data_IF_368097814658
#
_entry.id   IF_368097814658
#
_cell.length_a   1.000
_cell.length_b   1.000
_cell.length_c   1.000
_cell.angle_alpha   90.00
_cell.angle_beta   90.00
_cell.angle_gamma   90.00
#
_symmetry.space_group_name_H-M   'P 1'
#
loop_
_entity.id
_entity.type
_entity.pdbx_description
1 polymer ?
#
# COMPACT_ATOMS: atom_id res chain seq x y z
N UNK A 1 -2.52 -22.98 -25.69
CA UNK A 1 -2.45 -21.97 -26.58
C UNK A 1 -0.64 -21.13 -26.30
N UNK A 2 -0.12 -20.77 -27.24
CA UNK A 2 0.52 -19.76 -26.93
C UNK A 2 0.45 -18.37 -26.81
N UNK A 3 1.09 -17.84 -25.26
CA UNK A 3 0.55 -16.51 -24.76
C UNK A 3 1.57 -15.43 -25.21
N UNK A 4 0.91 -14.77 -26.66
CA UNK A 4 1.80 -13.58 -26.42
C UNK A 4 2.20 -12.42 -25.37
N UNK A 5 3.40 -12.57 -25.99
CA UNK A 5 4.18 -11.47 -24.79
C UNK A 5 3.20 -10.14 -25.00
N UNK A 6 2.59 -9.35 -23.99
CA UNK A 6 2.51 -8.12 -23.87
C UNK A 6 4.01 -7.55 -23.95
N UNK A 7 3.81 -5.80 -25.14
CA UNK A 7 4.94 -5.34 -25.69
C UNK A 7 5.69 -4.33 -24.31
N UNK A 8 4.83 -4.23 -23.61
CA UNK A 8 4.79 -2.87 -22.92
C UNK A 8 5.82 -3.37 -21.13
N UNK A 9 5.56 -4.81 -20.86
CA UNK A 9 6.21 -4.95 -19.31
C UNK A 9 7.89 -6.03 -19.25
N UNK A 10 8.25 -5.99 -20.46
CA UNK A 10 9.46 -6.97 -21.16
C UNK A 10 10.71 -6.71 -19.79
N UNK A 11 10.89 -5.54 -19.37
CA UNK A 11 12.06 -6.00 -18.52
C UNK A 11 11.34 -5.63 -16.52
N UNK A 12 9.97 -5.96 -16.33
CA UNK A 12 9.49 -6.63 -15.01
C UNK A 12 9.07 -8.07 -15.13
N UNK A 13 8.97 -8.31 -16.54
CA UNK A 13 8.83 -9.70 -17.06
C UNK A 13 10.55 -10.25 -16.34
N UNK A 14 11.75 -9.69 -17.07
CA UNK A 14 12.70 -10.58 -16.93
C UNK A 14 13.41 -10.65 -15.47
N UNK A 15 12.97 -9.63 -14.67
CA UNK A 15 13.19 -9.64 -13.36
C UNK A 15 12.42 -10.71 -11.86
N UNK A 16 11.44 -10.57 -12.43
CA UNK A 16 10.46 -12.14 -12.18
C UNK A 16 11.07 -13.20 -12.45
N UNK A 17 11.45 -13.31 -13.95
CA UNK A 17 11.79 -15.22 -14.15
C UNK A 17 13.57 -14.95 -13.48
N UNK A 18 14.46 -14.21 -13.69
CA UNK A 18 15.46 -13.90 -12.50
C UNK A 18 15.50 -14.59 -11.18
N UNK A 19 14.44 -13.64 -10.62
CA UNK A 19 14.02 -14.05 -9.02
C UNK A 19 13.34 -15.69 -8.80
N UNK A 20 12.72 -16.08 -9.84
CA UNK A 20 12.33 -17.42 -10.13
C UNK A 20 13.40 -18.21 -10.46
N UNK A 21 14.21 -18.02 -11.26
CA UNK A 21 15.21 -19.13 -12.06
C UNK A 21 16.16 -19.12 -10.46
N UNK A 22 16.89 -18.03 -9.99
CA UNK A 22 17.83 -18.35 -8.97
C UNK A 22 17.54 -18.76 -7.70
N UNK A 23 16.14 -18.25 -7.38
CA UNK A 23 15.93 -18.59 -5.82
C UNK A 23 15.06 -20.44 -5.91
N UNK A 24 14.55 -20.67 -7.04
CA UNK A 24 13.82 -21.78 -6.85
C UNK A 24 12.65 -21.77 -6.45
N UNK A 25 11.73 -20.62 -6.13
CA UNK A 25 10.78 -20.15 -5.09
C UNK A 25 10.99 -20.19 -3.82
N UNK A 26 12.19 -20.44 -3.42
CA UNK A 26 12.63 -20.65 -1.64
C UNK A 26 12.34 -19.24 -1.25
N UNK A 27 12.71 -18.02 -2.11
CA UNK A 27 12.05 -17.04 -1.10
C UNK A 27 11.08 -16.02 -1.70
N UNK A 28 9.93 -15.46 -1.03
CA UNK A 28 8.97 -15.79 -1.25
C UNK A 28 8.99 -14.24 -2.34
N UNK A 29 8.02 -14.10 -3.29
CA UNK A 29 7.91 -12.98 -4.37
C UNK A 29 6.53 -12.37 -4.14
N UNK A 30 6.84 -11.21 -3.95
CA UNK A 30 5.58 -10.44 -4.33
C UNK A 30 5.32 -9.57 -5.70
N UNK A 31 4.68 -9.57 -6.03
CA UNK A 31 3.89 -8.69 -7.57
C UNK A 31 4.84 -7.53 -7.59
N UNK A 32 4.83 -7.00 -8.47
CA UNK A 32 5.04 -5.93 -8.84
C UNK A 32 4.79 -4.28 -8.00
N UNK A 33 5.69 -3.41 -8.08
CA UNK A 33 4.63 -1.92 -7.24
C UNK A 33 3.24 -1.87 -8.34
N UNK A 34 2.49 -2.02 -7.33
CA UNK A 34 0.82 -1.90 -8.44
C UNK A 34 0.38 -0.57 -7.76
N UNK A 35 -0.24 0.28 -8.69
CA UNK A 35 -0.96 1.47 -8.41
C UNK A 35 -2.07 1.59 -8.33
N UNK A 36 -2.76 2.06 -7.46
CA UNK A 36 -4.07 2.38 -7.40
C UNK A 36 -4.46 3.52 -9.03
N UNK A 37 -5.87 3.37 -9.38
CA UNK A 37 -6.51 3.67 -10.74
C UNK A 37 -5.71 5.37 -10.87
N UNK A 38 -6.15 6.07 -9.34
CA UNK A 38 -6.21 7.48 -9.40
C UNK A 38 -4.64 7.97 -9.33
N UNK A 39 -3.55 6.91 -9.19
CA UNK A 39 -2.21 7.29 -9.28
C UNK A 39 -1.89 6.75 -10.84
N UNK A 40 -2.20 5.04 -11.48
CA UNK A 40 -2.15 4.92 -12.59
C UNK A 40 -2.25 5.69 -13.95
N UNK A 41 -3.62 6.80 -14.38
CA UNK A 41 -3.89 7.51 -14.61
C UNK A 41 -3.30 8.75 -15.16
N UNK A 42 -2.06 9.17 -14.84
CA UNK A 42 -1.03 9.90 -14.92
C UNK A 42 -0.07 9.71 -15.82
N UNK A 43 0.02 8.42 -15.78
CA UNK A 43 0.74 7.64 -17.14
C UNK A 43 -0.33 7.42 -18.48
N UNK A 44 -1.41 8.33 -18.60
CA UNK A 44 -2.56 8.00 -19.75
C UNK A 44 -2.19 9.42 -20.37
N UNK A 45 -3.04 10.56 -19.41
CA UNK A 45 -3.64 11.19 -19.15
C UNK A 45 -2.50 12.23 -18.47
N UNK A 46 -2.70 13.43 -19.16
CA UNK A 46 -1.71 14.39 -17.87
C UNK A 46 -2.62 14.74 -16.67
N UNK A 47 -2.12 14.73 -15.70
CA UNK A 47 -2.54 14.57 -14.25
C UNK A 47 -3.52 15.81 -13.69
N UNK A 48 -2.86 17.11 -14.25
CA UNK A 48 -3.62 18.31 -13.96
C UNK A 48 -5.13 18.66 -14.95
N UNK A 49 -5.02 17.96 -16.14
CA UNK A 49 -6.51 18.05 -17.26
C UNK A 49 -7.57 16.81 -16.16
N UNK A 50 -6.77 15.38 -15.63
CA UNK A 50 -7.35 14.70 -14.92
C UNK A 50 -8.04 15.04 -13.77
N UNK A 51 -7.72 15.76 -12.97
CA UNK A 51 -8.00 16.71 -11.54
C UNK A 51 -9.32 17.78 -12.26
N UNK A 52 -9.04 18.49 -13.29
CA UNK A 52 -10.08 19.65 -13.81
C UNK A 52 -11.14 18.48 -14.36
N UNK A 53 -11.34 17.56 -15.07
CA UNK A 53 -12.31 16.17 -15.15
C UNK A 53 -13.07 15.64 -14.25
N UNK A 54 -12.71 15.68 -12.85
CA UNK A 54 -13.24 15.28 -11.59
C UNK A 54 -14.78 15.83 -11.54
N UNK A 55 -14.38 17.83 -11.73
CA UNK A 55 -15.56 18.23 -11.85
C UNK A 55 -16.20 18.58 -12.92
N UNK A 56 -15.66 18.85 -13.91
CA UNK A 56 -16.51 19.12 -15.44
C UNK A 56 -17.19 17.63 -15.86
N UNK A 57 -16.38 16.70 -16.05
CA UNK A 57 -16.46 15.30 -16.84
C UNK A 57 -16.61 14.30 -16.12
N UNK A 58 -17.42 14.31 -14.57
CA UNK A 58 -16.96 13.28 -13.30
C UNK A 58 -17.92 11.95 -13.79
N UNK A 59 -18.09 11.71 -14.65
CA UNK A 59 -18.91 10.10 -15.42
C UNK A 59 -17.75 9.72 -15.98
N UNK A 60 -17.39 10.49 -17.01
CA UNK A 60 -16.31 9.97 -17.58
C UNK A 60 -14.66 9.71 -17.19
N UNK A 61 -14.41 10.77 -15.71
CA UNK A 61 -13.29 10.63 -14.99
C UNK A 61 -13.62 9.36 -13.91
N UNK A 62 -14.90 8.56 -13.73
CA UNK A 62 -15.35 7.14 -13.18
C UNK A 62 -15.08 6.08 -14.11
N UNK A 63 -15.16 6.65 -15.48
CA UNK A 63 -15.39 5.38 -16.49
C UNK A 63 -13.95 4.79 -16.60
N UNK A 64 -12.94 6.09 -16.82
CA UNK A 64 -11.72 5.83 -17.20
C UNK A 64 -10.67 4.92 -15.73
N UNK A 65 -11.03 5.24 -15.07
CA UNK A 65 -10.83 4.93 -13.56
C UNK A 65 -11.20 3.81 -13.26
N UNK A 66 -12.32 2.86 -13.52
CA UNK A 66 -13.12 1.73 -13.71
C UNK A 66 -12.44 1.07 -14.60
N UNK A 67 -11.61 1.18 -15.91
CA UNK A 67 -11.32 0.79 -16.66
C UNK A 67 -9.89 0.45 -16.49
N UNK A 68 -9.24 1.33 -15.79
CA UNK A 68 -7.41 0.68 -15.34
C UNK A 68 -7.88 0.05 -14.03
N UNK A 69 -9.52 -0.26 -13.17
CA UNK A 69 -9.49 -0.98 -12.18
C UNK A 69 -9.02 -2.24 -13.18
N UNK A 70 -10.32 -2.56 -13.58
CA UNK A 70 -9.86 -4.08 -14.85
C UNK A 70 -8.88 -4.25 -14.88
N UNK A 71 -7.89 -3.33 -15.93
CA UNK A 71 -6.79 -3.63 -16.13
C UNK A 71 -5.66 -4.05 -14.87
N UNK A 72 -5.65 -3.38 -14.17
CA UNK A 72 -4.80 -3.65 -12.88
C UNK A 72 -4.87 -4.95 -12.42
N UNK A 73 -6.34 -5.48 -12.20
CA UNK A 73 -6.95 -6.51 -11.64
C UNK A 73 -6.02 -7.79 -12.74
N UNK A 74 -6.58 -7.52 -14.08
CA UNK A 74 -6.29 -8.32 -15.48
C UNK A 74 -4.75 -8.58 -15.08
N UNK A 75 -3.95 -7.79 -15.29
CA UNK A 75 -2.55 -7.45 -15.10
C UNK A 75 -1.89 -8.22 -13.43
N UNK A 76 -2.39 -8.00 -12.57
CA UNK A 76 -2.23 -8.94 -10.83
C UNK A 76 -2.25 -10.28 -10.94
N UNK A 77 -3.70 -10.66 -11.83
CA UNK A 77 -4.12 -12.42 -12.16
C UNK A 77 -2.66 -12.58 -12.89
N UNK A 78 -2.40 -11.84 -13.69
CA UNK A 78 -1.41 -12.52 -14.76
C UNK A 78 -0.09 -13.07 -13.89
N UNK A 79 0.71 -11.58 -12.98
CA UNK A 79 1.44 -11.47 -12.54
C UNK A 79 1.15 -13.10 -10.73
N UNK A 80 0.30 -13.35 -10.18
CA UNK A 80 -0.01 -13.71 -9.57
C UNK A 80 -0.03 -15.77 -10.46
N UNK A 81 -0.31 -15.86 -11.52
CA UNK A 81 0.04 -17.29 -12.30
C UNK A 81 1.17 -17.53 -12.04
N UNK A 82 2.01 -16.53 -12.21
CA UNK A 82 3.22 -16.62 -12.97
C UNK A 82 4.09 -17.11 -11.80
N UNK A 83 3.98 -16.69 -10.57
CA UNK A 83 4.65 -15.98 -9.56
C UNK A 83 4.71 -17.25 -8.66
N UNK A 84 2.95 -17.83 -8.53
CA UNK A 84 2.79 -19.24 -8.23
C UNK A 84 2.81 -19.27 -7.17
N UNK A 85 3.14 -20.53 -6.24
CA UNK A 85 3.05 -20.92 -5.03
C UNK A 85 4.01 -20.11 -4.09
N UNK A 86 5.20 -19.54 -4.72
CA UNK A 86 5.88 -18.41 -3.75
C UNK A 86 5.29 -16.66 -3.70
N UNK A 87 3.81 -16.30 -4.07
CA UNK A 87 3.22 -15.84 -3.80
C UNK A 87 3.31 -14.64 -2.52
N UNK A 88 3.97 -14.04 -1.92
CA UNK A 88 3.62 -12.99 -0.89
C UNK A 88 2.77 -11.97 -0.82
N UNK A 89 2.05 -11.60 -0.22
CA UNK A 89 0.93 -10.89 -0.26
C UNK A 89 0.73 -9.87 1.05
N UNK A 90 0.12 -8.59 0.88
CA UNK A 90 -0.10 -8.25 -0.02
C UNK A 90 0.56 -7.28 -1.07
N UNK A 91 2.00 -7.40 -0.71
CA UNK A 91 2.84 -7.33 -1.54
C UNK A 91 3.25 -5.43 -1.66
N UNK A 92 3.89 -4.20 -2.69
CA UNK A 92 4.01 -3.17 -2.54
C UNK A 92 4.60 -2.73 -1.41
N UNK A 93 5.15 -3.06 -0.89
CA UNK A 93 6.17 -2.41 0.73
C UNK A 93 5.45 -2.89 1.91
N UNK A 94 4.56 -3.79 1.56
CA UNK A 94 3.96 -4.32 2.97
C UNK A 94 4.62 -5.05 3.65
N UNK A 95 4.26 -5.26 4.56
CA UNK A 95 4.75 -6.71 5.84
C UNK A 95 3.82 -7.89 4.84
N UNK A 96 4.40 -8.71 4.32
CA UNK A 96 4.28 -10.09 3.25
C UNK A 96 4.44 -11.24 3.72
N UNK A 97 3.73 -12.11 3.61
CA UNK A 97 3.58 -13.55 3.74
C UNK A 97 2.81 -13.66 2.36
N UNK A 98 3.45 -15.77 2.10
CA UNK A 98 2.94 -16.21 1.69
C UNK A 98 1.19 -16.95 1.87
N UNK A 99 1.04 -16.93 3.31
CA UNK A 99 0.20 -16.97 3.92
C UNK A 99 -0.89 -15.56 3.87
N UNK A 100 -0.56 -14.56 3.64
CA UNK A 100 -0.79 -13.27 3.76
C UNK A 100 -1.72 -13.68 2.48
N UNK A 101 -2.91 -12.14 2.60
CA UNK A 101 -3.77 -12.21 2.06
C UNK A 101 -3.81 -10.28 1.65
N UNK A 102 -4.77 -10.03 0.65
CA UNK A 102 -5.30 -8.73 -0.47
C UNK A 102 -4.43 -8.12 -1.25
N UNK A 103 -4.19 -7.29 -1.55
CA UNK A 103 -3.42 -6.64 -2.59
C UNK A 103 -2.80 -4.86 -2.08
N UNK A 104 -1.79 -4.97 -2.17
CA UNK A 104 -1.09 -3.71 -1.48
C UNK A 104 -0.88 -2.08 -2.89
N UNK A 105 -1.40 -1.39 -3.01
CA UNK A 105 -2.40 -0.17 -3.40
C UNK A 105 -1.22 0.93 -3.20
N UNK A 106 -0.40 1.66 -4.28
CA UNK A 106 0.01 3.16 -4.50
C UNK A 106 -1.25 3.99 -4.77
N UNK A 107 -1.13 4.81 -3.54
CA UNK A 107 -2.48 5.97 -3.84
C UNK A 107 -1.89 7.18 -3.54
N UNK A 108 -0.67 7.28 -3.52
CA UNK A 108 -0.45 8.86 -3.75
C UNK A 108 -0.77 9.96 -3.94
N UNK A 109 -2.03 9.98 -5.12
CA UNK A 109 -2.83 11.12 -5.95
C UNK A 109 -4.04 11.30 -4.36
N UNK A 110 -3.90 10.44 -3.63
CA UNK A 110 -4.78 10.90 -2.90
C UNK A 110 -4.96 12.22 -2.22
N UNK A 111 -3.80 12.66 -1.75
CA UNK A 111 -3.92 13.77 -1.30
C UNK A 111 -3.81 15.19 -1.73
N UNK A 112 -4.11 14.90 -3.33
CA UNK A 112 -4.68 15.72 -4.16
C UNK A 112 -5.65 15.88 -4.63
N UNK A 113 -6.62 15.46 -3.97
CA UNK A 113 -8.32 15.30 -4.03
C UNK A 113 -9.22 15.25 -2.18
N UNK A 114 -10.36 15.86 -2.11
CA UNK A 114 -10.84 15.53 -0.90
C UNK A 114 -11.51 14.19 -0.67
N UNK A 115 -11.42 14.02 0.86
CA UNK A 115 -11.91 12.68 1.17
C UNK A 115 -13.35 12.60 0.90
N UNK A 116 -14.03 13.72 0.51
CA UNK A 116 -15.17 13.38 -0.42
C UNK A 116 -15.13 12.76 -1.74
N UNK A 117 -14.38 13.43 -2.16
CA UNK A 117 -13.43 12.89 -3.66
C UNK A 117 -13.08 11.13 -4.04
N UNK A 118 -12.59 10.87 -2.96
CA UNK A 118 -11.85 9.93 -2.81
C UNK A 118 -12.74 8.84 -2.68
N UNK A 119 -13.80 9.39 -1.76
CA UNK A 119 -15.14 8.29 -1.48
C UNK A 119 -15.97 7.99 -3.24
N UNK A 120 -16.21 9.38 -3.56
CA UNK A 120 -16.65 9.61 -5.12
C UNK A 120 -16.48 8.51 -5.87
N UNK A 121 -15.09 8.49 -6.27
CA UNK A 121 -14.41 7.98 -7.47
C UNK A 121 -13.11 6.72 -7.24
N UNK A 122 -13.03 7.28 -6.13
CA UNK A 122 -12.04 5.59 -6.30
C UNK A 122 -12.29 4.82 -4.91
N UNK A 123 -12.95 4.75 -3.77
CA UNK A 123 -13.27 3.99 -3.55
C UNK A 123 -14.15 2.46 -3.73
N UNK A 124 -15.17 2.83 -4.63
CA UNK A 124 -15.46 1.63 -5.15
C UNK A 124 -14.79 0.54 -5.92
N UNK A 125 -13.79 1.40 -6.74
CA UNK A 125 -12.65 0.36 -7.37
C UNK A 125 -11.85 -0.31 -6.93
N UNK A 126 -11.25 0.70 -5.82
CA UNK A 126 -9.81 0.00 -5.14
C UNK A 126 -10.67 -1.04 -4.34
N UNK A 127 -12.40 -1.11 -3.65
CA UNK A 127 -13.05 -2.40 -3.45
C UNK A 127 -13.20 -3.31 -3.93
N UNK A 128 -13.17 -2.95 -5.28
CA UNK A 128 -13.26 -4.48 -6.53
C UNK A 128 -12.03 -4.76 -6.84
N UNK A 129 -10.93 -4.06 -6.53
CA UNK A 129 -9.61 -4.84 -6.81
C UNK A 129 -9.78 -5.34 -5.56
N UNK A 130 -9.65 -5.16 -4.81
CA UNK A 130 -9.22 -5.70 -3.23
C UNK A 130 -10.24 -6.99 -3.10
N UNK A 131 -11.48 -7.25 -3.46
CA UNK A 131 -12.40 -8.20 -3.64
C UNK A 131 -11.45 -9.22 -4.61
N UNK A 132 -11.25 -9.18 -5.39
CA UNK A 132 -10.27 -10.25 -6.17
C UNK A 132 -8.88 -10.57 -5.90
N UNK A 133 -8.47 -10.03 -4.29
CA UNK A 133 -7.11 -10.66 -3.91
C UNK A 133 -7.37 -10.83 -2.03
N UNK A 134 -8.78 -10.99 -2.19
CA UNK A 134 -8.78 -11.10 -0.69
C UNK A 134 -8.71 -10.00 0.62
N UNK A 135 -8.80 -8.74 -0.25
CA UNK A 135 -8.40 -7.70 0.86
C UNK A 135 -7.82 -6.37 0.19
N UNK A 136 -7.71 -5.49 0.65
CA UNK A 136 -6.77 -3.90 -0.15
C UNK A 136 -5.97 -3.44 0.95
N UNK A 137 -4.55 -3.28 1.06
CA UNK A 137 -3.87 -2.49 1.79
C UNK A 137 -3.90 -1.23 0.90
N UNK A 138 -3.70 0.41 1.34
CA UNK A 138 -3.32 1.27 1.21
C UNK A 138 -2.21 2.09 1.73
N UNK A 139 -1.41 2.56 0.39
CA UNK A 139 -0.48 3.38 0.79
C UNK A 139 -0.49 4.82 0.48
N UNK A 140 -0.11 5.69 0.90
CA UNK A 140 0.39 7.04 0.13
C UNK A 140 1.49 8.02 0.96
N UNK A 141 2.02 8.48 -0.05
CA UNK A 141 3.23 9.40 0.64
C UNK A 141 2.55 10.50 1.10
N UNK A 142 3.45 11.62 1.88
CA UNK A 142 3.09 12.51 2.51
C UNK A 142 1.97 12.37 3.51
N UNK A 143 1.83 13.69 4.32
CA UNK A 143 0.54 13.10 5.25
C UNK A 143 -0.89 13.14 4.94
N UNK A 144 -1.31 12.17 5.18
CA UNK A 144 -2.99 11.19 4.94
C UNK A 144 -3.29 11.56 5.56
N UNK A 145 -3.33 11.46 7.33
CA UNK A 145 -4.44 11.29 7.92
C UNK A 145 -5.64 12.00 7.91
N UNK A 146 -5.94 12.79 7.43
CA UNK A 146 -7.21 13.66 6.86
C UNK A 146 -7.92 12.58 5.90
N UNK A 147 -7.79 11.49 5.44
CA UNK A 147 -8.49 11.26 4.67
C UNK A 147 -8.56 9.38 5.25
N UNK A 148 -8.45 9.03 6.25
CA UNK A 148 -8.28 7.57 7.32
C UNK A 148 -10.06 7.65 7.52
N UNK A 149 -10.76 8.68 7.55
CA UNK A 149 -12.33 8.63 7.45
C UNK A 149 -12.92 8.12 6.50
N UNK A 150 -12.47 8.44 5.35
CA UNK A 150 -12.62 7.88 3.88
C UNK A 150 -12.14 6.75 3.48
N UNK A 151 -10.88 6.24 3.60
CA UNK A 151 -10.08 5.39 3.38
C UNK A 151 -11.05 3.83 3.86
N UNK A 152 -11.28 4.36 5.32
CA UNK A 152 -11.69 3.20 6.82
C UNK A 152 -13.20 2.36 5.75
N UNK A 153 -14.11 3.64 5.02
CA UNK A 153 -15.49 3.02 4.42
C UNK A 153 -14.55 2.20 3.26
N UNK A 154 -13.95 1.68 2.96
CA UNK A 154 -13.48 0.78 1.34
C UNK A 154 -13.42 -0.53 2.13
N UNK A 155 -15.00 -1.18 1.50
CA UNK A 155 -15.16 -2.77 1.96
C UNK A 155 -13.97 -3.31 1.41
N UNK A 156 -13.40 -4.35 2.37
CA UNK A 156 -12.02 -5.06 2.27
C UNK A 156 -11.00 -4.24 2.70
N UNK A 157 -11.13 -3.02 3.32
CA UNK A 157 -9.61 -2.71 3.62
C UNK A 157 -9.08 -3.22 5.15
N UNK A 158 -7.41 -4.16 4.34
CA UNK A 158 -7.10 -4.85 5.79
C UNK A 158 -5.85 -4.40 6.28
N UNK A 159 -5.30 -3.49 5.89
CA UNK A 159 -3.91 -2.68 6.43
C UNK A 159 -3.73 -0.87 5.78
N UNK A 160 -3.04 -0.12 6.72
CA UNK A 160 -2.54 1.10 5.65
C UNK A 160 -1.56 1.08 5.86
N UNK A 161 -0.67 2.04 5.03
CA UNK A 161 0.76 2.47 5.63
C UNK A 161 0.99 3.56 5.53
N UNK A 162 1.57 4.37 6.90
CA UNK A 162 2.00 5.44 6.72
C UNK A 162 3.72 5.95 7.09
N UNK A 163 4.43 6.92 6.57
CA UNK A 163 5.69 7.38 7.09
C UNK A 163 5.45 8.23 8.51
N UNK A 164 6.17 7.80 9.47
CA UNK A 164 6.01 8.96 10.72
C UNK A 164 7.20 9.58 11.27
N UNK A 165 8.66 9.48 10.47
CA UNK A 165 9.27 10.17 10.86
C UNK A 165 10.35 11.08 9.18
N UNK A 166 10.82 12.25 9.22
CA UNK A 166 11.54 12.94 8.51
C UNK A 166 12.14 12.12 7.66
N UNK A 167 13.43 11.25 8.21
CA UNK A 167 14.26 9.99 7.27
C UNK A 167 13.22 9.79 6.51
N UNK A 168 12.14 9.20 6.23
CA UNK A 168 10.81 8.01 6.15
C UNK A 168 10.11 8.82 4.78
N UNK A 169 9.96 10.10 4.69
CA UNK A 169 9.12 11.16 4.45
C UNK A 169 9.09 12.78 5.15
N UNK A 170 9.51 13.22 3.78
CA UNK A 170 9.74 14.96 4.23
C UNK A 170 8.63 15.78 4.74
N UNK A 171 7.27 15.08 4.51
CA UNK A 171 5.83 15.33 5.20
C UNK A 171 4.90 14.04 6.13
N UNK A 172 5.67 14.03 6.91
CA UNK A 172 5.45 12.46 7.59
C UNK A 172 3.68 12.70 8.06
N UNK A 173 3.37 11.20 8.29
CA UNK A 173 2.04 11.54 8.65
C UNK A 173 1.47 11.62 10.34
N UNK A 174 1.18 12.18 11.11
CA UNK A 174 0.66 12.36 12.80
C UNK A 174 0.44 11.32 13.42
N UNK A 175 0.98 10.58 14.11
CA UNK A 175 0.67 9.50 14.82
C UNK A 175 -0.75 9.11 15.99
N UNK A 176 -0.82 10.44 16.16
CA UNK A 176 -2.29 10.69 16.44
C UNK A 176 -3.53 10.75 15.94
N UNK A 177 -3.38 10.86 14.70
CA UNK A 177 -4.56 11.06 13.56
C UNK A 177 -4.85 9.16 13.31
N UNK A 178 -3.30 8.50 12.81
CA UNK A 178 -4.00 6.65 12.97
C UNK A 178 -3.94 6.42 13.60
N UNK A 179 -3.63 6.60 15.34
CA UNK A 179 -3.73 5.96 16.21
C UNK A 179 -5.55 6.01 16.64
N UNK A 180 -5.65 7.34 16.83
CA UNK A 180 -7.48 7.52 16.58
C UNK A 180 -8.49 7.03 15.99
N UNK A 181 -8.07 6.98 14.62
CA UNK A 181 -8.75 6.38 13.56
C UNK A 181 -8.52 4.78 13.66
N UNK A 182 -7.66 4.45 13.58
CA UNK A 182 -7.74 2.81 14.05
C UNK A 182 -7.40 1.80 14.93
N UNK A 183 -7.85 2.56 16.23
CA UNK A 183 -7.77 1.96 17.22
C UNK A 183 -9.71 0.97 17.35
N UNK A 184 -9.03 -0.77 17.69
CA UNK A 184 -10.68 -1.39 17.82
C UNK A 184 -11.32 -1.75 16.28
N UNK A 185 -10.44 -1.02 15.14
CA UNK A 185 -10.89 -1.19 14.37
C UNK A 185 -10.75 -2.63 13.37
N UNK A 186 -9.45 -3.20 13.77
CA UNK A 186 -9.06 -4.49 13.24
C UNK A 186 -8.11 -4.07 11.96
N UNK A 187 -8.03 -3.19 11.52
CA UNK A 187 -7.28 -2.55 10.31
C UNK A 187 -5.69 -2.57 10.54
N UNK A 188 -4.83 -3.21 10.39
CA UNK A 188 -3.54 -3.01 10.27
C UNK A 188 -3.00 -2.04 9.98
N UNK A 189 -2.67 -1.21 10.81
CA UNK A 189 -1.10 -0.10 10.69
C UNK A 189 0.09 -0.49 10.50
N UNK A 190 0.62 -0.41 9.37
CA UNK A 190 2.26 -0.36 9.33
C UNK A 190 2.93 1.04 9.03
N UNK A 191 3.55 0.61 10.37
CA UNK A 191 4.17 2.07 10.17
C UNK A 191 5.41 2.57 10.48
N UNK A 192 6.37 2.95 9.20
CA UNK A 192 7.51 3.14 8.24
C UNK A 192 7.72 4.32 9.32
N UNK A 193 9.39 4.17 10.46
CA UNK A 193 9.46 5.07 11.47
C UNK A 193 11.20 4.73 11.36
N UNK A 194 12.26 5.51 10.70
CA UNK A 194 13.36 5.37 10.32
C UNK A 194 14.18 6.47 10.96
N UNK A 195 15.15 6.11 11.90
CA UNK A 195 15.36 7.03 12.62
C UNK A 195 16.38 6.17 13.56
N UNK A 196 17.28 7.31 14.87
CA UNK A 196 17.65 6.92 16.08
C UNK A 196 16.48 6.27 16.82
N UNK A 197 16.74 4.86 17.85
CA UNK A 197 16.27 4.17 18.42
C UNK A 197 15.17 4.70 19.47
N UNK A 198 15.79 6.22 19.76
CA UNK A 198 14.71 6.73 21.00
C UNK A 198 13.95 7.49 20.18
N UNK A 199 14.12 7.75 18.69
CA UNK A 199 12.95 8.53 18.05
C UNK A 199 11.95 7.37 17.51
N UNK A 200 12.67 6.32 17.60
CA UNK A 200 11.71 5.03 17.12
C UNK A 200 10.38 4.84 18.26
N UNK A 201 11.13 4.91 19.07
CA UNK A 201 10.45 4.56 20.28
C UNK A 201 9.48 5.99 20.96
N UNK A 202 9.58 6.71 20.53
CA UNK A 202 9.29 8.31 20.80
C UNK A 202 8.05 7.92 19.86
N UNK A 203 7.96 7.94 18.70
CA UNK A 203 7.01 7.66 17.88
C UNK A 203 5.85 6.43 18.09
N UNK A 204 6.53 4.89 18.23
CA UNK A 204 5.41 4.13 18.41
C UNK A 204 5.04 4.20 20.16
N UNK A 205 5.37 5.05 21.35
CA UNK A 205 4.85 5.31 21.79
C UNK A 205 3.33 6.35 21.90
N UNK A 206 3.51 7.23 20.60
CA UNK A 206 2.19 7.99 20.22
C UNK A 206 1.55 7.23 19.43
N UNK A 207 1.86 5.96 18.72
CA UNK A 207 0.80 5.59 17.44
C UNK A 207 -0.02 4.47 18.77
N UNK A 208 0.94 3.67 19.67
CA UNK A 208 0.39 2.28 20.50
C UNK A 208 -0.78 2.82 21.14
N UNK A 209 -1.94 1.73 21.15
CA UNK A 209 -2.99 1.67 22.28
C UNK A 209 -3.16 0.50 22.32
N UNK A 210 -3.71 0.30 23.25
CA UNK A 210 -4.88 -1.25 23.36
C UNK A 210 -5.53 -1.41 22.27
N UNK A 211 -5.45 -2.40 21.25
CA UNK A 211 -6.80 -2.73 20.47
C UNK A 211 -6.68 -2.29 19.01
N UNK A 212 -5.42 -1.41 19.01
CA UNK A 212 -4.28 -2.14 17.87
C UNK A 212 -3.75 -2.88 16.75
N UNK A 213 -3.62 -2.64 15.63
CA UNK A 213 -2.99 -3.92 15.17
C UNK A 213 -1.88 -3.13 14.59
N UNK A 214 -0.74 -3.10 14.78
CA UNK A 214 0.90 -2.37 14.23
C UNK A 214 1.81 -3.41 14.01
N UNK A 215 2.66 -2.64 12.83
CA UNK A 215 3.34 -3.44 12.57
C UNK A 215 4.43 -1.68 12.36
N UNK A 216 5.52 -2.17 13.03
CA UNK A 216 6.62 -1.13 13.33
C UNK A 216 7.53 -1.63 12.10
N UNK A 217 7.84 -0.52 11.17
CA UNK A 217 9.05 -0.85 10.23
C UNK A 217 9.90 0.03 10.26
N UNK A 218 11.06 -0.65 10.93
CA UNK A 218 12.48 0.32 11.27
C UNK A 218 13.72 -0.23 10.37
N UNK A 219 14.68 0.81 10.10
CA UNK A 219 15.75 0.17 10.10
C UNK A 219 16.86 1.66 10.82
N UNK A 220 17.91 0.51 11.60
CA UNK A 220 19.14 1.05 12.29
C UNK A 220 20.19 0.38 11.44
N UNK A 221 21.38 0.96 11.29
CA UNK A 221 22.22 0.47 10.33
C UNK A 221 22.98 -0.91 11.09
N UNK A 222 22.84 -0.56 12.32
CA UNK A 222 23.64 -1.81 13.16
C UNK A 222 22.84 -2.58 14.14
N UNK A 223 23.36 -3.74 13.47
CA UNK A 223 22.43 -5.49 13.66
C UNK A 223 22.18 -5.04 15.09
N UNK A 224 22.90 -5.26 16.28
CA UNK A 224 22.66 -5.36 17.60
C UNK A 224 21.59 -4.42 18.19
N UNK A 225 22.06 -2.99 17.48
CA UNK A 225 21.41 -1.93 18.23
C UNK A 225 19.61 -2.06 17.30
N UNK A 226 19.59 -2.39 16.26
CA UNK A 226 18.00 -3.20 15.38
C UNK A 226 17.37 -4.02 16.18
N UNK A 227 18.28 -4.97 16.68
CA UNK A 227 18.07 -6.01 17.78
C UNK A 227 17.20 -5.58 18.98
N UNK A 228 18.29 -4.67 19.76
CA UNK A 228 17.62 -3.95 20.57
C UNK A 228 16.22 -3.31 21.03
N UNK A 229 16.38 -2.26 20.26
CA UNK A 229 14.97 -1.46 19.47
C UNK A 229 13.44 -2.63 19.41
N UNK A 230 14.20 -3.64 18.27
CA UNK A 230 13.08 -4.77 18.16
C UNK A 230 12.30 -5.05 19.59
N UNK A 231 13.31 -5.09 20.69
CA UNK A 231 12.84 -5.92 22.30
C UNK A 231 12.13 -4.80 22.25
N UNK A 232 12.77 -3.48 22.30
CA UNK A 232 11.98 -2.44 23.26
C UNK A 232 10.57 -2.21 22.90
N UNK A 233 10.37 -2.27 21.45
CA UNK A 233 9.21 -1.96 20.64
C UNK A 233 8.57 -3.00 21.51
N UNK A 234 8.43 -4.45 21.58
CA UNK A 234 7.51 -4.87 21.92
C UNK A 234 7.32 -4.88 23.26
N UNK A 235 8.26 -4.70 24.30
CA UNK A 235 7.76 -4.34 25.68
C UNK A 235 6.58 -3.38 25.55
N UNK A 236 7.21 -2.12 25.16
CA UNK A 236 6.49 -0.94 24.87
C UNK A 236 4.69 -1.22 24.47
N UNK A 237 4.83 -2.07 23.88
CA UNK A 237 3.84 -2.70 23.01
C UNK A 237 2.71 -4.02 23.78
N UNK A 238 3.25 -4.29 25.08
CA UNK A 238 2.11 -5.14 25.89
C UNK A 238 1.18 -4.33 26.52
#
# INVERSE_FOLDING_TARGET
MPYRKPPFCGTRWRRLNIFWSKTRGRIPISWCDIQSPINAIGGLVEITEFFVALYEQPDRAKEILSVLADEIIRFTKIQTGLIGAALARPGHGFASARVGKGVGLSTDNLVMISPRMYLEFCAADTARIGREFGGVAIHSCGNWGRWLSAVKQIPGLIMVDGAFSYKTDPNPCVCEEFRDALTGTGIILQARIVGEPQVVLAHVKRLWRPGMKLIVVTHVQEPEAQHRLYNAIHELCQ
#
